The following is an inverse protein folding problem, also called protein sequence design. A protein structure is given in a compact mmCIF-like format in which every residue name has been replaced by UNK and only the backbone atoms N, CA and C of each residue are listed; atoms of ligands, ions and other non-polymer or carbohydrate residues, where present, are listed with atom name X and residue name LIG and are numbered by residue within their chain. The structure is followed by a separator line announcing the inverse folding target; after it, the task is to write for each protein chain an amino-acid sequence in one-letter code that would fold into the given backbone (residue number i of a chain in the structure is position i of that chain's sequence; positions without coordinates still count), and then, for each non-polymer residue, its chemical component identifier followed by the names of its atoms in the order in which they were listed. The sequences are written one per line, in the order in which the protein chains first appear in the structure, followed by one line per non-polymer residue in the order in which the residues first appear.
data_IF_174977126235
#
_entry.id   IF_174977126235
#
_cell.length_a   1.000
_cell.length_b   1.000
_cell.length_c   1.000
_cell.angle_alpha   90.00
_cell.angle_beta   90.00
_cell.angle_gamma   90.00
#
_symmetry.space_group_name_H-M   'P 1'
#
loop_
_entity.id
_entity.type
_entity.pdbx_description
1 polymer ?
#
# COMPACT_ATOMS: atom_id res chain seq x y z
N UNK A 1 17.59 7.47 -23.46
CA UNK A 1 17.83 7.88 -22.15
C UNK A 1 17.23 7.27 -21.11
N UNK A 2 17.29 7.20 -19.98
CA UNK A 2 16.18 6.08 -19.04
C UNK A 2 15.74 7.66 -18.43
N UNK A 3 14.43 7.52 -18.18
CA UNK A 3 13.59 8.09 -17.47
C UNK A 3 13.39 7.42 -16.44
N UNK A 4 13.89 8.64 -15.45
CA UNK A 4 13.85 8.65 -13.90
C UNK A 4 12.63 8.93 -13.45
N UNK A 5 12.35 7.56 -13.29
CA UNK A 5 10.69 7.92 -12.28
C UNK A 5 10.58 8.71 -11.73
N UNK A 6 9.60 9.19 -11.29
CA UNK A 6 8.84 9.68 -9.66
C UNK A 6 8.05 9.52 -9.02
N UNK A 7 7.75 9.60 -7.87
CA UNK A 7 6.27 9.16 -7.14
C UNK A 7 5.22 10.60 -6.82
N UNK A 8 4.17 10.23 -7.09
CA UNK A 8 3.26 10.87 -6.48
C UNK A 8 2.37 10.50 -5.70
N UNK A 9 2.53 10.91 -4.94
CA UNK A 9 1.48 10.83 -3.62
C UNK A 9 0.16 11.87 -3.82
N UNK A 10 -1.14 10.81 -3.18
CA UNK A 10 -2.03 11.38 -3.51
C UNK A 10 -2.83 11.20 -1.81
N UNK A 11 -3.12 12.43 -1.56
CA UNK A 11 -3.99 12.26 0.18
C UNK A 11 -5.24 12.55 -0.12
N UNK A 12 -6.03 12.32 0.54
CA UNK A 12 -7.55 12.60 0.56
C UNK A 12 -8.21 11.97 1.70
N UNK A 13 -9.70 12.12 1.89
CA UNK A 13 -10.48 11.27 2.60
C UNK A 13 -10.62 10.06 1.41
N UNK A 14 -10.70 8.98 1.99
CA UNK A 14 -11.52 7.79 1.19
C UNK A 14 -12.44 7.91 0.36
N UNK A 15 -13.47 8.88 0.69
CA UNK A 15 -14.60 9.27 -0.41
C UNK A 15 -14.50 10.50 -1.47
N UNK A 16 -12.97 11.12 -1.16
CA UNK A 16 -12.74 12.43 -2.23
C UNK A 16 -12.91 11.82 -4.32
N UNK A 17 -12.43 10.70 -4.22
CA UNK A 17 -12.55 10.37 -5.64
C UNK A 17 -11.08 10.45 -5.55
N UNK A 18 -9.80 10.31 -4.93
CA UNK A 18 -8.48 10.12 -4.91
C UNK A 18 -8.60 8.59 -5.42
N UNK A 19 -8.92 7.71 -5.72
CA UNK A 19 -8.66 6.59 -6.15
C UNK A 19 -9.18 6.85 -7.65
N UNK A 20 -10.00 7.00 -8.21
CA UNK A 20 -9.89 7.41 -9.83
C UNK A 20 -8.85 8.31 -10.34
N UNK A 21 -8.74 9.58 -9.47
CA UNK A 21 -7.14 10.27 -9.75
C UNK A 21 -5.86 9.55 -9.56
N UNK A 22 -6.14 9.24 -8.84
CA UNK A 22 -4.70 8.16 -8.88
C UNK A 22 -4.69 7.01 -10.09
N UNK A 23 -5.71 6.49 -10.23
CA UNK A 23 -5.53 5.68 -11.47
C UNK A 23 -5.38 5.94 -12.98
N UNK A 24 -5.62 7.46 -12.75
CA UNK A 24 -5.51 8.01 -13.96
C UNK A 24 -4.52 8.39 -14.24
N UNK A 25 -3.56 9.42 -12.82
CA UNK A 25 -2.79 9.75 -12.81
C UNK A 25 -1.18 8.47 -13.55
N UNK A 26 -1.80 7.69 -12.67
CA UNK A 26 -0.62 6.80 -13.59
C UNK A 26 -0.75 6.25 -14.82
N UNK A 27 -1.79 6.04 -14.97
CA UNK A 27 -2.34 5.50 -16.73
C UNK A 27 -1.79 6.70 -17.75
N UNK A 28 -1.27 7.87 -17.15
CA UNK A 28 -1.10 9.12 -18.17
C UNK A 28 0.43 8.74 -17.76
N UNK A 29 0.76 8.27 -16.95
CA UNK A 29 2.61 8.37 -16.98
C UNK A 29 3.37 7.30 -16.73
N UNK A 30 2.38 6.23 -17.27
CA UNK A 30 3.01 4.38 -17.09
C UNK A 30 3.49 4.06 -16.45
N UNK A 31 2.90 5.03 -15.08
CA UNK A 31 3.32 4.88 -13.34
C UNK A 31 2.51 3.00 -12.93
N UNK A 32 3.11 2.30 -12.45
CA UNK A 32 2.03 1.60 -11.52
C UNK A 32 1.45 2.66 -10.24
N UNK A 33 0.40 2.05 -10.21
CA UNK A 33 -0.36 2.18 -8.68
C UNK A 33 -0.37 1.48 -7.75
N UNK A 34 -0.73 1.98 -6.19
CA UNK A 34 -0.23 1.41 -5.62
C UNK A 34 -1.26 2.27 -4.61
N UNK A 35 -2.10 1.45 -3.43
CA UNK A 35 -3.13 1.85 -2.42
C UNK A 35 -2.63 1.05 -1.29
N UNK A 36 -1.97 2.67 -0.86
CA UNK A 36 -1.28 2.05 0.55
C UNK A 36 -2.30 2.21 1.83
N UNK A 37 -3.64 2.08 1.86
CA UNK A 37 -4.78 1.42 2.74
C UNK A 37 -4.24 -0.16 2.54
N UNK A 38 -4.16 -0.66 1.08
CA UNK A 38 -3.79 -2.15 1.02
C UNK A 38 -2.67 -3.05 1.94
N UNK A 39 -1.79 -2.00 2.01
CA UNK A 39 -0.53 -2.66 2.32
C UNK A 39 -1.08 -3.16 3.87
N UNK A 40 -1.76 -2.26 4.84
CA UNK A 40 -1.95 -2.15 6.04
C UNK A 40 -3.14 -3.35 5.95
N UNK A 41 -4.00 -3.48 5.33
CA UNK A 41 -4.94 -4.20 5.11
C UNK A 41 -4.21 -5.84 4.74
N UNK A 42 -3.00 -5.95 4.04
CA UNK A 42 -2.64 -7.20 3.99
C UNK A 42 -1.67 -7.41 4.98
N UNK A 43 -1.03 -7.04 5.55
CA UNK A 43 -0.44 -6.54 7.17
C UNK A 43 -1.76 -7.60 7.98
N UNK A 44 -2.75 -7.07 8.06
CA UNK A 44 -3.98 -7.49 9.30
C UNK A 44 -4.45 -8.65 8.67
N UNK A 45 -4.37 -9.22 7.26
CA UNK A 45 -4.71 -10.67 7.36
C UNK A 45 -3.87 -11.61 7.84
N UNK A 46 -2.28 -11.11 7.30
CA UNK A 46 -1.14 -11.73 8.12
C UNK A 46 -1.39 -12.24 10.01
N UNK A 47 -1.73 -10.78 10.34
CA UNK A 47 -1.39 -10.92 11.66
C UNK A 47 -3.01 -11.74 11.94
N UNK A 48 -4.17 -12.04 11.47
CA UNK A 48 -5.19 -12.57 11.59
C UNK A 48 -5.10 -13.98 11.80
N UNK A 49 -4.12 -14.24 11.16
CA UNK A 49 -3.66 -16.09 10.60
C UNK A 49 -2.54 -16.35 11.89
N UNK A 50 -2.13 -15.13 12.65
CA UNK A 50 -1.15 -15.71 13.59
C UNK A 50 -0.05 -15.06 13.60
N UNK A 51 0.45 -14.23 12.16
CA UNK A 51 2.18 -13.31 12.38
C UNK A 51 1.80 -13.06 13.14
N UNK A 52 3.09 -12.18 13.53
CA UNK A 52 3.65 -10.66 14.34
C UNK A 52 3.55 -9.96 13.38
N UNK A 53 2.77 -8.54 14.12
CA UNK A 53 1.89 -7.82 13.19
C UNK A 53 4.17 -6.97 11.94
N UNK A 54 5.04 -6.93 13.00
CA UNK A 54 6.27 -6.45 12.15
C UNK A 54 7.01 -7.42 11.36
N UNK A 55 6.39 -8.49 11.65
CA UNK A 55 7.03 -9.33 10.62
C UNK A 55 6.20 -9.43 9.05
N UNK A 56 4.96 -9.75 9.81
CA UNK A 56 4.08 -9.70 8.45
C UNK A 56 4.31 -8.71 7.90
N UNK A 57 4.49 -7.39 8.36
CA UNK A 57 5.13 -5.90 7.01
C UNK A 57 6.37 -6.15 6.34
N UNK A 58 7.82 -6.59 7.39
CA UNK A 58 8.66 -7.10 6.77
C UNK A 58 8.45 -8.18 5.57
N UNK A 59 7.90 -8.94 5.83
CA UNK A 59 7.65 -10.22 4.91
C UNK A 59 6.95 -10.01 3.78
N UNK A 60 6.17 -9.02 3.35
CA UNK A 60 5.16 -8.20 2.44
C UNK A 60 5.22 -8.53 1.32
N UNK A 61 5.14 -8.96 0.28
CA UNK A 61 5.19 -9.00 -1.18
C UNK A 61 3.49 -8.38 -1.62
N UNK A 62 4.42 -8.54 -3.09
CA UNK A 62 3.10 -7.06 -4.07
C UNK A 62 1.95 -8.60 -4.75
N UNK A 63 2.22 -9.56 -4.44
CA UNK A 63 0.85 -10.76 -4.23
C UNK A 63 -0.01 -10.61 -3.18
N UNK A 64 0.50 -10.14 -2.12
CA UNK A 64 -0.50 -9.98 -0.70
C UNK A 64 -1.32 -9.51 -0.77
N UNK A 65 -1.27 -8.40 -1.92
CA UNK A 65 -1.55 -7.22 -2.32
C UNK A 65 -3.17 -7.25 -3.26
N UNK A 66 -3.42 -8.77 -3.63
CA UNK A 66 -4.32 -8.92 -4.54
C UNK A 66 -5.88 -10.23 -3.97
N UNK A 67 -5.73 -10.32 -2.45
CA UNK A 67 -6.45 -11.39 -1.75
C UNK A 67 -7.54 -10.41 -2.27
N UNK A 68 -8.77 -11.12 -1.93
CA UNK A 68 -10.18 -10.47 -1.85
C UNK A 68 -10.20 -11.00 -0.41
N UNK A 69 -9.84 -11.12 0.45
CA UNK A 69 -10.10 -11.15 1.63
C UNK A 69 -9.97 -9.99 2.91
N UNK A 70 -8.93 -9.12 1.70
CA UNK A 70 -8.85 -7.96 2.41
C UNK A 70 -9.68 -6.92 2.76
N UNK A 71 -10.66 -7.12 1.56
CA UNK A 71 -12.02 -6.30 1.98
C UNK A 71 -12.97 -6.46 2.80
N UNK A 72 -12.82 -7.59 3.82
CA UNK A 72 -13.48 -8.18 5.25
C UNK A 72 -13.35 -7.05 6.14
N UNK A 73 -14.51 -7.10 6.85
CA UNK A 73 -14.51 -5.78 7.79
C UNK A 73 -13.76 -6.25 9.30
N UNK A 74 -13.63 -7.09 9.40
CA UNK A 74 -12.31 -8.01 10.00
C UNK A 74 -10.98 -7.13 9.62
N UNK A 75 -10.46 -7.51 9.11
CA UNK A 75 -9.70 -7.05 7.88
C UNK A 75 -9.44 -5.64 7.95
N UNK A 76 -10.57 -4.49 8.14
CA UNK A 76 -10.28 -3.35 8.00
C UNK A 76 -10.05 -3.05 9.58
N UNK A 77 -10.29 -3.25 10.21
CA UNK A 77 -10.45 -3.33 11.85
C UNK A 77 -9.11 -3.38 12.14
N UNK A 78 -8.30 -4.59 12.17
CA UNK A 78 -7.11 -4.93 11.96
C UNK A 78 -6.10 -3.73 11.72
N UNK A 79 -7.05 -3.57 10.43
CA UNK A 79 -5.49 -2.83 9.15
C UNK A 79 -5.42 -1.33 10.65
N UNK A 80 -6.45 -1.17 11.03
CA UNK A 80 -6.26 0.43 12.21
C UNK A 80 -5.40 0.14 13.71
N UNK A 81 -5.91 -1.08 13.58
CA UNK A 81 -4.58 -1.49 14.92
C UNK A 81 -3.31 -1.63 14.51
N UNK A 82 -2.82 -2.18 13.10
CA UNK A 82 -1.36 -2.48 12.88
C UNK A 82 -1.06 -1.37 12.30
N UNK A 83 -2.21 -0.51 11.89
CA UNK A 83 -1.25 1.07 11.58
C UNK A 83 -1.18 1.78 12.75
N UNK A 84 -0.94 1.93 13.49
CA UNK A 84 -1.04 2.06 14.67
C UNK A 84 1.18 1.62 15.46
N UNK A 85 1.12 0.43 15.01
CA UNK A 85 2.62 0.01 15.16
C UNK A 85 3.59 0.82 14.52
N UNK A 86 4.73 1.65 14.94
CA UNK A 86 5.44 1.72 14.34
C UNK A 86 6.71 0.90 13.55
N UNK A 87 6.80 -0.35 14.22
CA UNK A 87 7.63 -0.93 13.28
C UNK A 87 6.98 -1.64 11.87
N UNK A 88 5.55 -1.59 12.11
CA UNK A 88 4.69 -2.16 10.99
C UNK A 88 4.35 -0.38 9.88
N UNK A 89 4.50 0.77 10.25
CA UNK A 89 4.71 1.96 9.34
C UNK A 89 6.31 2.17 8.62
N UNK A 90 7.09 2.01 9.47
CA UNK A 90 8.43 1.41 8.71
C UNK A 90 8.58 0.74 7.88
N UNK A 91 8.30 -0.89 8.31
CA UNK A 91 8.20 -1.64 7.24
C UNK A 91 7.62 -1.55 6.02
N UNK A 92 6.42 -0.80 6.25
CA UNK A 92 5.59 -0.67 4.67
C UNK A 92 6.32 0.78 4.12
N UNK A 93 6.73 1.71 5.12
CA UNK A 93 7.89 3.27 3.58
C UNK A 93 8.74 2.40 3.27
N UNK A 94 9.11 1.31 3.95
CA UNK A 94 10.50 0.70 3.10
C UNK A 94 9.89 -0.18 1.78
N UNK A 95 9.05 -0.39 2.11
CA UNK A 95 8.08 -1.71 0.98
C UNK A 95 7.49 -0.49 -0.17
N UNK A 96 7.30 0.94 0.18
CA UNK A 96 6.71 1.89 -0.87
C UNK A 96 7.58 2.42 -1.33
N UNK A 97 8.87 2.46 -0.75
CA UNK A 97 10.55 3.07 -1.79
C UNK A 97 10.54 1.65 -2.42
N UNK A 98 10.60 0.65 -2.13
CA UNK A 98 10.85 -0.49 -3.10
C UNK A 98 10.39 -0.14 -4.31
N UNK A 99 9.11 -0.61 -4.16
CA UNK A 99 8.04 -0.43 -5.19
C UNK A 99 8.05 0.56 -6.28
N UNK A 100 7.94 1.87 -5.54
CA UNK A 100 8.18 2.51 -6.47
C UNK A 100 9.74 2.55 -7.35
N UNK A 101 10.63 2.49 -6.65
CA UNK A 101 12.10 2.16 -7.67
C UNK A 101 12.23 1.15 -8.47
N UNK A 102 11.47 -0.33 -8.13
CA UNK A 102 11.19 -1.62 -9.06
C UNK A 102 10.20 -0.68 -10.07
N UNK A 103 9.43 -0.04 -10.20
CA UNK A 103 8.16 0.52 -11.11
C UNK A 103 8.96 1.12 -12.07
N UNK A 104 9.87 1.49 -11.87
CA UNK A 104 10.68 3.35 -12.65
C UNK A 104 10.03 4.63 -12.05
N UNK A 105 8.48 4.69 -11.51
CA UNK A 105 7.81 5.62 -10.80
C UNK A 105 7.12 5.12 -10.20
N UNK A 106 5.89 5.74 -9.61
CA UNK A 106 4.70 4.94 -9.16
C UNK A 106 3.66 6.36 -8.50
N UNK A 107 2.16 5.92 -8.33
CA UNK A 107 1.34 6.88 -7.94
C UNK A 107 1.10 5.91 -6.61
N UNK A 108 1.22 6.93 -5.78
CA UNK A 108 0.92 6.34 -4.14
C UNK A 108 -0.64 6.65 -4.04
N UNK A 109 -1.73 6.29 -3.39
CA UNK A 109 -3.05 7.18 -2.96
C UNK A 109 -2.67 6.06 -1.16
N UNK A 110 -3.28 7.16 -0.56
CA UNK A 110 -2.73 6.89 0.37
C UNK A 110 -3.19 8.26 1.38
N UNK A 111 -3.57 7.90 2.88
CA UNK A 111 -3.32 9.20 3.91
C UNK A 111 -2.39 9.65 4.56
#
# INVERSE_FOLDING_TARGET
MTTNGFTVAIDGPAASGKGTISKAVAAHFGFAHLDTGLLYRAVAGKTLQGQSPAEAARALVPGDLEHDDLRRPSVAQEASRVAAIPEVRAALVDFQRSFAARAGGAVLDGR
#
